data_IF_118901321698
#
_entry.id   IF_118901321698
#
_cell.length_a   1.000
_cell.length_b   1.000
_cell.length_c   1.000
_cell.angle_alpha   90.00
_cell.angle_beta   90.00
_cell.angle_gamma   90.00
#
_symmetry.space_group_name_H-M   'P 1'
#
loop_
_entity.id
_entity.type
_entity.pdbx_description
1 polymer ?
#
# COMPACT_ATOMS: atom_id res chain seq x y z
N UNK A 1 -11.83 18.00 -14.97
CA UNK A 1 -10.66 16.22 -15.05
C UNK A 1 -9.49 16.82 -14.41
N UNK A 2 -9.54 15.89 -13.02
CA UNK A 2 -8.18 15.37 -12.64
C UNK A 2 -7.64 14.93 -11.10
N UNK A 3 -9.38 14.70 -10.64
CA UNK A 3 -9.11 14.74 -9.19
C UNK A 3 -8.76 13.53 -9.41
N UNK A 4 -8.75 12.29 -9.68
CA UNK A 4 -8.57 10.97 -9.50
C UNK A 4 -6.81 10.54 -9.56
N UNK A 5 -6.92 11.19 -10.80
CA UNK A 5 -4.99 11.23 -11.31
C UNK A 5 -4.75 11.69 -10.76
N UNK A 6 -4.49 12.85 -9.79
CA UNK A 6 -3.68 13.32 -8.87
C UNK A 6 -3.42 12.35 -7.30
N UNK A 7 -4.75 11.98 -7.19
CA UNK A 7 -4.98 11.01 -6.26
C UNK A 7 -3.70 9.72 -6.08
N UNK A 8 -4.03 9.27 -7.10
CA UNK A 8 -3.12 7.95 -7.59
C UNK A 8 -2.18 8.46 -7.65
N UNK A 9 -1.40 9.55 -7.78
CA UNK A 9 -0.04 10.05 -7.95
C UNK A 9 0.75 10.03 -6.41
N UNK A 10 -0.17 10.68 -5.81
CA UNK A 10 -0.14 11.20 -4.32
C UNK A 10 0.11 9.87 -3.81
N UNK A 11 -0.42 8.58 -3.63
CA UNK A 11 -0.36 7.33 -3.09
C UNK A 11 0.66 6.92 -4.12
N UNK A 12 0.61 6.35 -5.20
CA UNK A 12 2.06 6.30 -5.35
C UNK A 12 3.48 6.62 -4.92
N UNK A 13 3.05 7.71 -4.97
CA UNK A 13 4.83 8.73 -4.24
C UNK A 13 4.92 8.70 -2.91
N UNK A 14 3.35 7.92 -2.17
CA UNK A 14 3.70 7.86 -0.24
C UNK A 14 4.34 6.11 -0.01
N UNK A 15 3.54 4.99 -1.02
CA UNK A 15 3.71 3.65 -0.78
C UNK A 15 5.75 4.24 -0.90
N UNK A 16 6.63 5.02 -2.11
CA UNK A 16 7.76 4.84 -1.96
C UNK A 16 8.67 5.41 -1.01
N UNK A 17 7.78 6.47 0.07
CA UNK A 17 8.54 7.23 0.75
C UNK A 17 7.53 6.72 2.16
N UNK A 18 8.21 5.74 3.01
CA UNK A 18 7.80 5.30 4.25
C UNK A 18 9.17 5.49 4.92
N UNK A 19 10.58 5.45 4.32
CA UNK A 19 11.76 6.13 5.09
C UNK A 19 12.62 4.50 5.71
N UNK A 20 11.69 3.48 4.93
CA UNK A 20 12.31 2.39 5.33
C UNK A 20 12.60 1.42 4.13
N UNK A 21 13.51 0.94 3.53
CA UNK A 21 13.95 0.53 2.32
C UNK A 21 12.91 -1.01 1.75
N UNK A 22 13.04 -1.49 3.39
CA UNK A 22 12.09 -2.77 2.69
C UNK A 22 10.82 -2.79 2.72
N UNK A 23 10.35 -1.76 3.64
CA UNK A 23 9.07 -1.22 3.47
C UNK A 23 8.52 -0.63 1.85
N UNK A 24 9.81 -0.15 1.92
CA UNK A 24 9.62 0.93 0.10
C UNK A 24 9.37 -0.43 -0.55
N UNK A 25 10.28 -1.07 -0.47
CA UNK A 25 10.03 -2.65 -1.49
C UNK A 25 8.84 -2.91 -1.25
N UNK A 26 8.28 -3.46 -0.39
CA UNK A 26 7.25 -4.24 -0.15
C UNK A 26 5.95 -3.74 -0.49
N UNK A 27 5.67 -2.49 -0.45
CA UNK A 27 4.56 -1.33 -0.25
C UNK A 27 4.34 -1.20 -1.97
N UNK A 28 5.82 -0.93 -2.78
CA UNK A 28 5.46 -1.27 -4.42
C UNK A 28 4.73 -1.89 -5.19
N UNK A 29 4.68 -2.98 -4.32
CA UNK A 29 3.97 -3.81 -5.16
C UNK A 29 2.44 -3.65 -5.00
N UNK A 30 2.10 -2.68 -4.60
CA UNK A 30 0.34 -2.36 -4.63
C UNK A 30 0.51 -1.41 -5.56
N UNK A 31 1.32 -0.77 -6.49
CA UNK A 31 1.41 -0.15 -7.50
C UNK A 31 0.67 -0.51 -8.53
N UNK A 32 1.07 -1.97 -8.68
CA UNK A 32 -0.25 -2.55 -9.74
C UNK A 32 -1.82 -2.45 -9.42
N UNK A 33 -2.14 -2.70 -8.05
CA UNK A 33 -3.33 -2.03 -7.60
C UNK A 33 -3.65 -1.01 -7.72
N UNK A 34 -2.79 0.22 -7.60
CA UNK A 34 -3.45 1.34 -8.17
C UNK A 34 -3.57 1.44 -9.49
N UNK A 35 -2.94 0.96 -10.26
CA UNK A 35 -3.33 1.31 -11.27
C UNK A 35 -4.35 0.78 -11.88
N UNK A 36 -5.09 -0.33 -11.39
CA UNK A 36 -6.69 -0.91 -11.81
C UNK A 36 -7.63 -0.18 -11.26
N UNK A 37 -7.26 0.77 -10.50
CA UNK A 37 -8.47 1.82 -10.14
C UNK A 37 -9.59 0.99 -9.79
N UNK A 38 -9.05 0.37 -8.77
CA UNK A 38 -10.85 -0.14 -8.11
C UNK A 38 -10.67 0.73 -6.96
N UNK A 39 -12.30 0.96 -6.58
CA UNK A 39 -12.03 1.91 -5.52
C UNK A 39 -12.13 1.45 -4.26
N UNK A 40 -12.20 0.59 -4.20
CA UNK A 40 -12.36 -0.76 -2.60
C UNK A 40 -10.45 -0.62 -2.51
N UNK A 41 -10.02 -1.28 -3.19
CA UNK A 41 -8.58 -1.46 -3.02
C UNK A 41 -7.90 -0.01 -2.95
N UNK A 42 -8.29 1.13 -3.46
CA UNK A 42 -8.30 2.58 -3.11
C UNK A 42 -7.69 3.03 -1.71
N UNK A 43 -9.48 2.75 -1.05
CA UNK A 43 -9.31 2.91 0.36
C UNK A 43 -8.66 1.79 1.00
N UNK A 44 -8.51 0.76 0.83
CA UNK A 44 -7.39 0.24 1.67
C UNK A 44 -5.61 0.13 1.40
N UNK A 45 -5.38 0.51 0.34
CA UNK A 45 -4.46 1.17 0.24
C UNK A 45 -4.30 2.69 1.14
N UNK A 46 -5.27 3.75 1.11
CA UNK A 46 -5.20 4.89 1.84
C UNK A 46 -5.26 4.50 3.51
N UNK A 47 -5.98 3.42 3.74
CA UNK A 47 -5.97 2.70 5.24
C UNK A 47 -4.66 2.71 6.19
N UNK A 48 -4.34 1.91 4.23
CA UNK A 48 -2.63 1.41 5.08
C UNK A 48 -1.75 2.33 5.67
N UNK A 49 -1.49 3.45 4.17
CA UNK A 49 -0.87 4.43 4.26
C UNK A 49 -1.09 5.33 5.88
N UNK A 50 -2.26 4.95 6.13
CA UNK A 50 -2.46 6.27 7.78
C UNK A 50 -1.40 5.20 8.96
N UNK A 51 -1.65 3.76 8.57
CA UNK A 51 -0.78 2.99 9.71
C UNK A 51 0.63 3.57 9.53
N UNK A 52 1.58 3.11 11.50
CA UNK A 52 2.86 3.20 11.62
C UNK A 52 3.51 2.15 11.29
N UNK A 53 5.05 2.49 10.81
CA UNK A 53 5.89 1.93 10.19
C UNK A 53 6.08 0.49 11.26
N UNK A 54 6.07 0.41 12.60
CA UNK A 54 5.92 -0.89 13.40
C UNK A 54 5.11 -1.57 12.75
N UNK A 55 3.84 -1.14 12.40
CA UNK A 55 2.64 -1.84 12.17
C UNK A 55 2.88 -2.57 11.05
N UNK A 56 3.20 -1.69 9.82
CA UNK A 56 3.28 -2.12 8.53
C UNK A 56 4.91 -3.03 8.17
N UNK A 57 5.51 -3.22 8.83
CA UNK A 57 6.68 -4.52 9.28
C UNK A 57 6.08 -5.63 10.16
N UNK A 58 5.08 -5.19 11.29
CA UNK A 58 4.39 -6.76 11.63
C UNK A 58 3.43 -7.23 10.57
N UNK A 59 3.05 -6.39 9.64
CA UNK A 59 1.96 -7.57 8.81
C UNK A 59 3.33 -7.82 7.74
N UNK A 60 4.11 -7.29 7.07
CA UNK A 60 5.11 -7.85 5.85
C UNK A 60 5.39 -9.12 6.73
N UNK A 61 6.14 -9.01 7.95
CA UNK A 61 6.58 -10.04 8.84
C UNK A 61 5.93 -11.00 9.02
N UNK A 62 4.27 -11.44 8.84
CA UNK A 62 2.97 -12.39 9.23
C UNK A 62 2.46 -12.29 10.47
N UNK A 63 3.08 -11.26 11.02
CA UNK A 63 2.98 -11.13 12.90
C UNK A 63 1.93 -10.10 13.09
N UNK A 64 1.04 -9.59 11.87
CA UNK A 64 -0.44 -8.96 11.85
C UNK A 64 -0.96 -9.86 10.63
N UNK A 65 -2.23 -9.44 10.42
CA UNK A 65 -2.81 -10.11 8.74
C UNK A 65 -3.03 -8.69 8.28
N UNK A 66 -2.25 -8.84 7.04
CA UNK A 66 -2.55 -7.99 6.17
C UNK A 66 -4.27 -8.08 5.44
N UNK A 67 -4.74 -6.95 4.86
CA UNK A 67 -6.25 -6.70 4.46
C UNK A 67 -6.28 -7.64 3.34
N UNK A 68 -7.76 -8.91 3.62
CA UNK A 68 -7.73 -9.65 2.19
C UNK A 68 -7.34 -8.78 1.05
N UNK A 69 -8.55 -7.73 0.80
CA UNK A 69 -8.17 -7.39 -0.21
C UNK A 69 -6.87 -6.85 -1.35
N UNK A 70 -5.70 -6.74 -0.32
CA UNK A 70 -4.73 -6.39 -0.62
C UNK A 70 -3.70 -7.90 -0.39
N UNK A 71 -4.05 -9.04 0.40
CA UNK A 71 -3.21 -10.15 0.16
C UNK A 71 -2.44 -10.27 -1.11
N UNK A 72 -3.68 -9.98 -2.45
CA UNK A 72 -3.12 -11.09 -3.82
C UNK A 72 -2.09 -10.00 -4.03
N UNK A 73 -1.91 -9.20 -3.63
CA UNK A 73 -0.53 -7.92 -4.19
C UNK A 73 0.30 -7.81 -3.70
N UNK A 74 0.48 -8.51 -2.26
CA UNK A 74 1.70 -8.07 -1.57
C UNK A 74 1.85 -9.41 -0.68
N UNK A 75 3.09 -9.88 -0.81
CA UNK A 75 3.95 -11.16 -0.44
C UNK A 75 4.24 -10.81 0.72
N UNK A 76 3.55 -11.59 1.87
CA UNK A 76 4.25 -11.86 3.44
C UNK A 76 5.26 -12.90 2.84
N UNK A 77 6.63 -12.35 3.66
CA UNK A 77 7.71 -13.20 4.03
C UNK A 77 7.88 -14.71 4.86
#
# INVERSE_FOLDING_TARGET
MSTSEEKLRRLQYRLKRQGMLELDVWLSELNHALALGDKEILQHIEHLLTLEVPMLLAMQTGQEPVPKELQPWLSTV
#
